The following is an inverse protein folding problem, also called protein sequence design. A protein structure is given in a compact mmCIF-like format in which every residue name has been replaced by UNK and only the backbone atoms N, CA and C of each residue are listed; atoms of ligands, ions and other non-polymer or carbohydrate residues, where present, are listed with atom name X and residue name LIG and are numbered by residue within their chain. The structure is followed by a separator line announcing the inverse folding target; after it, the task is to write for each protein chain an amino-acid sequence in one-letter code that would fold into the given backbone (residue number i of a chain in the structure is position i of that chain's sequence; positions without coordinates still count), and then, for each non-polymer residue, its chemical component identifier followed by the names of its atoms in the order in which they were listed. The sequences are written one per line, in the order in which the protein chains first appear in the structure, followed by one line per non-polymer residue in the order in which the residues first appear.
data_IF_085271415553
#
_entry.id   IF_085271415553
#
_cell.length_a   1.000
_cell.length_b   1.000
_cell.length_c   1.000
_cell.angle_alpha   90.00
_cell.angle_beta   90.00
_cell.angle_gamma   90.00
#
_symmetry.space_group_name_H-M   'P 1'
#
loop_
_entity.id
_entity.type
_entity.pdbx_description
1 polymer ?
#
# COMPACT_ATOMS: atom_id res chain seq x y z
N UNK A 1 -17.23 3.65 1.96
CA UNK A 1 -16.31 2.26 2.41
C UNK A 1 -15.53 1.98 1.16
N UNK A 2 -14.58 1.62 1.17
CA UNK A 2 -13.46 1.18 0.42
C UNK A 2 -12.81 -0.09 0.55
N UNK A 3 -12.41 -0.96 -0.18
CA UNK A 3 -12.32 -2.19 -0.78
C UNK A 3 -9.99 -2.03 -0.38
N UNK A 4 -9.99 -0.72 -1.16
CA UNK A 4 -8.66 -0.02 -1.30
C UNK A 4 -8.39 1.47 -0.78
N UNK A 5 -8.54 1.89 0.16
CA UNK A 5 -8.65 3.14 0.13
C UNK A 5 -7.64 4.39 -0.42
N UNK A 6 -6.75 3.91 -1.23
CA UNK A 6 -6.09 4.72 -2.46
C UNK A 6 -6.23 4.70 -3.85
N UNK A 7 -6.68 5.63 -3.96
CA UNK A 7 -7.04 5.14 -6.07
C UNK A 7 -5.78 6.25 -6.91
N UNK A 8 -5.41 6.01 -7.97
CA UNK A 8 -4.94 6.13 -8.85
C UNK A 8 -5.62 7.89 -8.87
N UNK A 9 -6.46 8.43 -8.91
CA UNK A 9 -6.76 9.58 -9.27
C UNK A 9 -6.46 11.16 -8.16
N UNK A 10 -5.27 10.63 -7.71
CA UNK A 10 -4.52 11.51 -6.18
C UNK A 10 -5.87 12.17 -5.59
N UNK A 11 -7.05 11.63 -5.39
CA UNK A 11 -7.97 11.86 -4.22
C UNK A 11 -7.66 11.05 -3.00
N UNK A 12 -7.17 11.05 -2.16
CA UNK A 12 -6.67 9.71 -0.87
C UNK A 12 -8.30 9.99 -0.17
N UNK A 13 -9.18 9.21 -0.26
CA UNK A 13 -10.62 8.89 0.32
C UNK A 13 -10.25 8.69 1.98
N UNK A 14 -8.87 8.84 2.43
CA UNK A 14 -8.80 9.19 3.96
C UNK A 14 -8.83 10.66 3.76
N UNK A 15 -8.27 11.57 3.23
CA UNK A 15 -9.04 12.88 3.30
C UNK A 15 -10.27 13.56 3.49
N UNK A 16 -10.77 12.77 3.00
CA UNK A 16 -12.54 12.89 2.51
C UNK A 16 -13.24 12.82 3.32
N UNK A 17 -12.18 11.47 4.25
CA UNK A 17 -12.70 10.72 5.24
C UNK A 17 -12.12 11.48 6.60
N UNK A 18 -11.54 12.53 6.63
CA UNK A 18 -10.71 13.23 7.79
C UNK A 18 -9.40 12.12 8.50
N UNK A 19 -8.91 11.22 7.39
CA UNK A 19 -8.52 10.24 7.89
C UNK A 19 -8.73 9.57 8.73
N UNK A 20 -10.20 9.17 8.94
CA UNK A 20 -10.91 8.27 9.73
C UNK A 20 -11.33 6.56 9.41
N UNK A 21 -10.24 6.05 9.60
CA UNK A 21 -10.60 4.47 9.29
C UNK A 21 -11.55 3.68 10.09
N UNK A 22 -12.65 3.73 9.88
CA UNK A 22 -14.03 2.92 11.05
C UNK A 22 -13.68 2.20 11.52
N UNK A 23 -13.19 1.30 10.63
CA UNK A 23 -13.22 -0.24 10.52
C UNK A 23 -12.50 -0.86 9.57
N UNK A 24 -11.75 -1.66 9.65
CA UNK A 24 -10.85 -2.39 8.82
C UNK A 24 -11.39 -4.07 8.83
N UNK A 25 -11.52 -4.95 7.87
CA UNK A 25 -10.96 -5.74 7.88
C UNK A 25 -10.45 -6.68 6.76
N UNK A 26 -9.80 -7.94 7.42
CA UNK A 26 -8.05 -8.52 6.40
C UNK A 26 -9.31 -9.61 5.74
N UNK A 27 -8.32 -10.13 4.66
CA UNK A 27 -8.61 -11.45 4.51
C UNK A 27 -8.83 -12.42 4.64
N UNK A 28 -8.22 -13.05 6.02
CA UNK A 28 -8.89 -14.17 6.77
C UNK A 28 -9.55 -13.62 7.67
N UNK A 29 -9.77 -12.49 8.71
CA UNK A 29 -11.16 -11.90 9.37
C UNK A 29 -12.24 -12.04 8.70
N UNK A 30 -11.95 -11.64 7.11
CA UNK A 30 -13.30 -11.72 6.34
C UNK A 30 -13.94 -13.48 5.82
N UNK A 31 -12.89 -14.32 5.94
CA UNK A 31 -13.01 -15.71 5.32
C UNK A 31 -13.58 -16.18 6.59
N UNK A 32 -13.02 -16.04 7.96
CA UNK A 32 -13.21 -16.94 9.39
C UNK A 32 -14.20 -16.59 9.73
N UNK A 33 -14.79 -15.10 9.79
CA UNK A 33 -16.12 -14.75 9.89
C UNK A 33 -17.09 -15.13 9.12
N UNK A 34 -17.22 -15.97 8.23
CA UNK A 34 -17.77 -16.41 7.01
C UNK A 34 -18.78 -15.03 6.16
N UNK A 35 -17.43 -14.27 5.66
CA UNK A 35 -18.03 -12.90 5.15
C UNK A 35 -18.07 -13.18 3.51
N UNK A 36 -16.78 -14.18 3.47
CA UNK A 36 -16.41 -14.66 2.15
C UNK A 36 -16.06 -16.09 2.06
N UNK A 37 -16.65 -16.57 0.77
CA UNK A 37 -16.10 -18.15 0.81
C UNK A 37 -14.76 -18.43 1.03
N UNK A 38 -14.12 -19.51 1.54
CA UNK A 38 -12.93 -19.63 1.23
C UNK A 38 -12.22 -19.95 0.26
N UNK A 39 -10.97 -20.43 -0.48
CA UNK A 39 -10.38 -20.50 -1.49
C UNK A 39 -9.40 -21.93 -1.46
N UNK A 40 -9.46 -22.52 -2.54
CA UNK A 40 -8.59 -23.88 -2.74
C UNK A 40 -7.10 -22.87 -3.96
N UNK A 41 -6.47 -22.63 -3.86
CA UNK A 41 -5.36 -21.83 -4.35
C UNK A 41 -4.03 -22.93 -4.88
N UNK A 42 -4.26 -23.14 -5.78
CA UNK A 42 -2.40 -23.66 -6.35
C UNK A 42 -1.95 -22.83 -7.01
N UNK A 43 -0.42 -23.33 -6.65
CA UNK A 43 0.26 -21.86 -7.04
C UNK A 43 1.60 -23.11 -8.04
N UNK A 44 1.50 -22.96 -9.37
CA UNK A 44 2.12 -23.69 -10.56
C UNK A 44 2.99 -23.17 -10.84
N UNK A 45 3.96 -23.99 -11.03
CA UNK A 45 5.53 -23.58 -11.54
C UNK A 45 5.53 -23.28 -13.00
N UNK A 46 5.73 -21.70 -13.46
CA UNK A 46 5.98 -21.57 -14.79
C UNK A 46 6.94 -21.78 -15.62
N UNK A 47 7.35 -23.16 -15.94
CA UNK A 47 9.05 -23.16 -16.19
C UNK A 47 8.67 -22.53 -17.68
N UNK A 48 7.79 -22.06 -18.05
CA UNK A 48 7.88 -21.48 -20.00
C UNK A 48 8.23 -19.71 -19.86
N UNK A 49 8.55 -19.66 -18.66
CA UNK A 49 9.04 -17.55 -19.04
C UNK A 49 9.80 -17.12 -17.31
N UNK A 50 10.84 -16.70 -18.19
CA UNK A 50 12.02 -16.49 -17.62
C UNK A 50 12.27 -14.85 -17.45
N UNK A 51 11.32 -14.44 -16.38
CA UNK A 51 11.35 -13.00 -15.82
C UNK A 51 12.79 -12.30 -15.64
N UNK A 52 13.31 -12.80 -15.39
CA UNK A 52 15.19 -12.06 -15.08
C UNK A 52 15.32 -11.68 -16.92
N UNK A 53 15.29 -12.37 -17.72
CA UNK A 53 15.60 -11.78 -19.40
C UNK A 53 14.75 -10.67 -19.93
N UNK A 54 13.70 -10.11 -18.63
CA UNK A 54 12.88 -8.92 -18.84
C UNK A 54 13.07 -7.49 -18.40
N UNK A 55 13.42 -6.96 -18.92
CA UNK A 55 13.75 -5.54 -18.54
C UNK A 55 12.49 -5.06 -17.57
N UNK A 56 13.11 -4.43 -16.27
CA UNK A 56 12.37 -3.98 -15.29
C UNK A 56 12.90 -2.82 -14.95
N UNK A 57 12.19 -1.69 -14.91
CA UNK A 57 12.25 -0.27 -14.43
C UNK A 57 11.18 0.12 -13.76
N UNK A 58 11.29 1.09 -12.64
CA UNK A 58 10.73 1.72 -11.84
C UNK A 58 9.64 1.22 -11.29
N UNK A 59 10.15 -0.16 -11.06
CA UNK A 59 9.09 -1.42 -10.10
C UNK A 59 8.16 -2.25 -11.33
N UNK A 60 8.41 -1.94 -12.04
CA UNK A 60 7.31 -2.44 -13.52
C UNK A 60 7.99 -2.74 -14.17
N UNK A 61 7.75 -4.37 -15.29
CA UNK A 61 8.40 -5.14 -16.53
C UNK A 61 7.82 -4.16 -17.67
N UNK A 62 8.51 -3.97 -18.08
CA UNK A 62 8.68 -3.80 -19.79
C UNK A 62 7.23 -4.45 -20.34
N UNK A 63 6.42 -3.65 -20.66
CA UNK A 63 4.59 -4.21 -20.74
C UNK A 63 4.95 -4.74 -22.59
N UNK A 64 5.84 -4.70 -23.27
CA UNK A 64 6.12 -5.52 -24.12
C UNK A 64 6.66 -6.57 -24.50
N UNK A 65 7.81 -6.58 -23.66
CA UNK A 65 8.99 -7.56 -23.77
C UNK A 65 7.86 -8.46 -22.34
N UNK A 66 7.12 -8.21 -21.84
CA UNK A 66 6.31 -9.06 -20.67
C UNK A 66 5.56 -9.91 -21.20
N UNK A 67 4.80 -9.12 -22.36
CA UNK A 67 3.56 -9.63 -23.44
C UNK A 67 4.51 -10.96 -23.96
N UNK A 68 5.12 -10.29 -24.97
CA UNK A 68 5.79 -11.51 -25.96
C UNK A 68 6.20 -12.73 -24.99
N UNK A 69 6.68 -12.70 -23.76
CA UNK A 69 7.32 -13.81 -22.64
C UNK A 69 5.75 -14.50 -22.42
N UNK A 70 4.78 -14.02 -21.90
CA UNK A 70 3.34 -14.50 -22.05
C UNK A 70 2.84 -15.27 -22.95
N UNK A 71 2.60 -14.57 -24.37
CA UNK A 71 1.83 -15.02 -25.29
C UNK A 71 2.54 -16.05 -26.02
N UNK A 72 2.98 -17.42 -25.16
CA UNK A 72 3.68 -18.57 -26.32
C UNK A 72 2.60 -19.72 -26.05
N UNK A 73 2.94 -20.53 -26.91
CA UNK A 73 2.08 -21.62 -27.62
C UNK A 73 2.38 -22.76 -25.76
N UNK A 74 3.74 -22.87 -26.06
CA UNK A 74 4.28 -24.00 -24.40
C UNK A 74 3.91 -23.29 -23.53
N UNK A 75 3.72 -21.93 -23.11
CA UNK A 75 2.93 -21.46 -21.73
C UNK A 75 1.26 -21.33 -21.29
N UNK A 76 0.50 -21.16 -23.14
CA UNK A 76 -0.52 -21.58 -23.35
C UNK A 76 -1.21 -22.80 -23.18
N UNK A 77 0.00 -24.01 -23.83
CA UNK A 77 -0.40 -25.38 -23.61
C UNK A 77 -0.55 -25.42 -21.65
N UNK A 78 0.70 -25.48 -21.20
CA UNK A 78 0.14 -25.47 -19.55
C UNK A 78 -0.53 -24.77 -18.76
N UNK A 79 -1.16 -23.71 -18.92
CA UNK A 79 -2.39 -23.33 -18.74
C UNK A 79 -3.45 -23.42 -18.95
N UNK A 80 -3.60 -24.21 -20.25
CA UNK A 80 -4.97 -24.99 -20.62
C UNK A 80 -4.98 -26.25 -19.63
N UNK A 81 -3.91 -27.20 -19.86
CA UNK A 81 -3.39 -28.27 -19.20
C UNK A 81 -4.18 -28.27 -17.93
N UNK A 82 -3.51 -27.39 -17.06
CA UNK A 82 -3.82 -27.14 -15.15
C UNK A 82 -5.93 -26.36 -14.91
N UNK A 83 -5.59 -25.90 -16.42
CA UNK A 83 -7.23 -25.47 -16.56
C UNK A 83 -7.79 -26.42 -16.34
N UNK A 84 -8.29 -27.08 -17.47
CA UNK A 84 -8.97 -28.73 -17.57
C UNK A 84 -8.76 -29.13 -16.92
N UNK A 85 -7.74 -29.90 -15.87
CA UNK A 85 -7.53 -30.82 -14.63
C UNK A 85 -8.61 -29.57 -13.61
N UNK A 86 -8.79 -28.69 -13.12
CA UNK A 86 -9.30 -28.30 -12.01
C UNK A 86 -10.25 -27.00 -11.93
N UNK A 87 -10.60 -26.16 -13.13
CA UNK A 87 -11.19 -25.07 -13.00
C UNK A 87 -12.58 -26.04 -12.91
N UNK A 88 -13.77 -24.88 -13.02
CA UNK A 88 -15.04 -25.00 -13.00
C UNK A 88 -15.73 -24.28 -14.24
N UNK A 89 -16.69 -24.16 -14.27
CA UNK A 89 -17.43 -23.56 -15.21
C UNK A 89 -17.32 -22.15 -15.39
N UNK A 90 -16.79 -21.13 -14.47
CA UNK A 90 -17.11 -20.04 -14.31
C UNK A 90 -15.76 -19.00 -14.66
N UNK A 91 -14.87 -19.05 -15.10
CA UNK A 91 -13.56 -18.62 -15.11
C UNK A 91 -13.36 -17.15 -15.58
N UNK A 92 -12.17 -16.45 -14.44
CA UNK A 92 -11.65 -15.08 -15.10
C UNK A 92 -9.99 -15.37 -14.85
N UNK A 93 -9.67 -14.94 -16.54
CA UNK A 93 -8.36 -14.97 -16.57
C UNK A 93 -7.98 -13.39 -16.24
N UNK A 94 -6.29 -13.11 -15.95
CA UNK A 94 -6.08 -11.88 -15.82
C UNK A 94 -5.06 -11.97 -16.53
N UNK A 95 -5.03 -10.74 -17.67
CA UNK A 95 -3.78 -11.18 -18.34
C UNK A 95 -3.02 -9.59 -18.47
N UNK A 96 -2.10 -9.95 -18.70
CA UNK A 96 -0.36 -8.73 -18.65
C UNK A 96 -0.87 -7.29 -19.53
N UNK A 97 -1.58 -7.62 -21.01
CA UNK A 97 -2.01 -6.63 -22.12
C UNK A 97 -3.23 -7.16 -22.76
N UNK A 98 -3.63 -6.31 -23.16
CA UNK A 98 -4.67 -6.31 -24.74
C UNK A 98 -3.97 -7.58 -25.51
N UNK A 99 -2.88 -7.28 -26.14
CA UNK A 99 -2.77 -8.89 -26.63
C UNK A 99 -2.63 -9.89 -26.69
N UNK A 100 -2.25 -9.88 -24.83
CA UNK A 100 -2.16 -11.00 -24.14
C UNK A 100 -3.41 -11.32 -23.93
N UNK A 101 -4.38 -11.05 -23.27
CA UNK A 101 -5.58 -11.42 -23.80
C UNK A 101 -6.57 -12.18 -25.10
N UNK A 102 -6.29 -11.33 -25.56
CA UNK A 102 -6.77 -11.72 -27.17
C UNK A 102 -6.04 -12.94 -27.40
N UNK A 103 -4.62 -13.13 -27.55
CA UNK A 103 -3.96 -14.39 -27.80
C UNK A 103 -4.35 -15.40 -26.75
N UNK A 104 -4.86 -15.74 -25.67
CA UNK A 104 -5.04 -16.12 -24.36
C UNK A 104 -6.63 -16.48 -25.07
N UNK A 105 -7.62 -15.87 -25.31
CA UNK A 105 -8.57 -15.66 -26.05
C UNK A 105 -8.73 -16.34 -27.10
N UNK A 106 -7.71 -16.51 -27.96
CA UNK A 106 -7.90 -17.10 -29.20
C UNK A 106 -7.55 -18.49 -29.13
N UNK A 107 -6.92 -18.72 -28.24
CA UNK A 107 -6.09 -20.17 -28.21
C UNK A 107 -7.18 -21.17 -27.40
N UNK A 108 -7.65 -20.29 -26.15
CA UNK A 108 -8.64 -21.33 -25.39
C UNK A 108 -9.55 -21.54 -26.60
N UNK A 109 -10.05 -20.87 -26.87
CA UNK A 109 -11.53 -21.41 -28.59
C UNK A 109 -11.42 -22.50 -29.44
N UNK A 110 -9.36 -21.94 -29.98
CA UNK A 110 -8.93 -23.30 -30.55
C UNK A 110 -8.67 -24.67 -29.78
N UNK A 111 -9.09 -24.83 -28.54
CA UNK A 111 -8.88 -25.77 -27.65
C UNK A 111 -9.95 -26.41 -27.01
N UNK A 112 -11.31 -25.35 -28.37
CA UNK A 112 -12.93 -25.78 -27.29
C UNK A 112 -13.14 -25.85 -26.15
N UNK A 113 -13.01 -24.06 -25.59
CA UNK A 113 -13.07 -23.27 -24.33
C UNK A 113 -13.56 -22.20 -25.48
N UNK A 114 -15.19 -21.87 -24.65
CA UNK A 114 -15.80 -20.49 -24.91
C UNK A 114 -14.86 -19.32 -24.30
N UNK A 115 -14.36 -18.94 -24.50
CA UNK A 115 -13.80 -17.79 -24.00
C UNK A 115 -13.91 -16.69 -24.69
N UNK A 116 -13.70 -15.10 -24.21
CA UNK A 116 -14.17 -14.25 -24.74
C UNK A 116 -12.94 -12.82 -23.82
N UNK A 117 -12.95 -12.24 -24.87
CA UNK A 117 -11.73 -10.91 -24.16
C UNK A 117 -12.66 -9.68 -24.45
N UNK A 118 -12.50 -9.15 -22.93
CA UNK A 118 -13.05 -7.76 -22.26
C UNK A 118 -11.33 -7.01 -21.79
N UNK A 119 -11.61 -5.54 -22.51
CA UNK A 119 -10.38 -4.68 -22.60
C UNK A 119 -11.31 -3.44 -23.06
N UNK A 120 -10.42 -2.56 -22.87
CA UNK A 120 -10.46 -0.86 -23.39
C UNK A 120 -9.81 -0.30 -24.68
N UNK A 121 -9.49 -1.36 -25.24
CA UNK A 121 -9.13 -1.10 -26.77
C UNK A 121 -9.41 -0.88 -27.40
N UNK A 122 -9.04 0.26 -28.34
CA UNK A 122 -9.78 0.47 -29.70
C UNK A 122 -10.23 -0.62 -30.38
N UNK A 123 -8.97 -0.90 -30.90
CA UNK A 123 -9.12 -2.67 -32.06
C UNK A 123 -9.49 -3.61 -30.55
N UNK A 124 -11.14 -4.19 -31.34
CA UNK A 124 -11.97 -4.99 -30.54
C UNK A 124 -11.55 -6.39 -30.46
N UNK A 125 -10.64 -6.64 -31.97
CA UNK A 125 -10.52 -7.73 -32.55
C UNK A 125 -11.68 -9.25 -32.45
N UNK A 126 -12.01 -10.14 -32.69
CA UNK A 126 -12.97 -11.38 -33.04
C UNK A 126 -13.65 -12.04 -32.04
N UNK A 127 -13.00 -11.45 -31.10
CA UNK A 127 -13.54 -12.40 -29.96
C UNK A 127 -13.77 -11.58 -28.95
N UNK A 128 -13.77 -10.23 -28.96
CA UNK A 128 -14.01 -9.07 -28.02
C UNK A 128 -15.95 -9.27 -27.53
N UNK A 129 -16.21 -9.06 -26.47
CA UNK A 129 -17.33 -8.67 -25.87
C UNK A 129 -17.31 -7.41 -25.14
N UNK A 130 -18.37 -6.44 -24.73
CA UNK A 130 -18.89 -5.26 -23.96
C UNK A 130 -18.81 -6.16 -22.81
N UNK A 131 -18.02 -5.35 -21.54
CA UNK A 131 -18.17 -6.08 -20.34
C UNK A 131 -19.20 -6.40 -19.56
N UNK A 132 -20.77 -5.91 -19.91
CA UNK A 132 -22.23 -6.24 -19.44
C UNK A 132 -22.61 -7.03 -19.58
N UNK A 133 -21.96 -7.43 -21.26
CA UNK A 133 -22.73 -8.58 -21.84
C UNK A 133 -21.72 -9.77 -21.94
N UNK A 134 -20.45 -9.75 -21.77
CA UNK A 134 -19.94 -10.66 -21.53
C UNK A 134 -20.00 -11.57 -19.80
N UNK A 135 -20.19 -10.19 -18.86
CA UNK A 135 -20.66 -10.84 -17.47
C UNK A 135 -22.04 -11.46 -17.82
N UNK A 136 -22.87 -11.04 -18.35
CA UNK A 136 -24.27 -11.87 -18.50
C UNK A 136 -24.25 -12.96 -18.77
N UNK A 137 -23.59 -13.28 -20.37
CA UNK A 137 -23.26 -14.72 -20.73
C UNK A 137 -22.65 -15.70 -19.56
N UNK A 138 -21.51 -14.91 -19.16
CA UNK A 138 -20.72 -15.70 -18.37
C UNK A 138 -21.81 -16.38 -17.29
N UNK A 139 -22.73 -15.70 -16.59
CA UNK A 139 -24.12 -16.08 -15.80
C UNK A 139 -24.34 -17.24 -15.82
N UNK A 140 -25.19 -16.75 -17.32
CA UNK A 140 -25.99 -18.07 -18.05
C UNK A 140 -25.27 -18.99 -17.91
N UNK A 141 -23.92 -19.14 -18.30
CA UNK A 141 -22.60 -20.25 -18.54
C UNK A 141 -23.24 -20.43 -20.38
N UNK A 142 -23.00 -19.86 -21.23
CA UNK A 142 -23.13 -19.59 -22.53
C UNK A 142 -21.71 -19.38 -23.00
N UNK A 143 -20.58 -18.31 -22.25
CA UNK A 143 -19.55 -19.06 -21.90
C UNK A 143 -18.91 -19.30 -21.07
N UNK A 144 -17.75 -20.02 -20.83
CA UNK A 144 -17.04 -20.50 -19.52
C UNK A 144 -15.79 -19.30 -19.21
N UNK A 145 -15.14 -18.34 -19.95
CA UNK A 145 -13.90 -17.84 -20.01
C UNK A 145 -14.33 -16.55 -20.27
N UNK A 146 -13.29 -15.70 -19.40
CA UNK A 146 -13.11 -13.76 -20.22
C UNK A 146 -11.64 -13.69 -19.25
N UNK A 147 -11.25 -13.77 -20.74
CA UNK A 147 -9.99 -13.06 -20.01
C UNK A 147 -9.79 -11.30 -20.26
N UNK A 148 -9.05 -10.63 -19.18
CA UNK A 148 -9.23 -9.41 -19.35
C UNK A 148 -7.93 -8.82 -18.88
N UNK A 149 -7.80 -6.92 -19.05
CA UNK A 149 -6.88 -6.56 -18.52
C UNK A 149 -7.32 -5.11 -17.88
N UNK A 150 -6.64 -5.44 -16.66
CA UNK A 150 -7.65 -4.27 -15.62
C UNK A 150 -8.55 -3.56 -15.63
N UNK A 151 -9.72 -4.08 -16.46
CA UNK A 151 -11.09 -3.02 -16.13
C UNK A 151 -11.74 -3.89 -15.19
N UNK A 152 -11.73 -5.18 -14.83
CA UNK A 152 -11.91 -5.70 -13.80
C UNK A 152 -11.62 -5.76 -12.32
N UNK A 153 -10.50 -4.54 -12.33
CA UNK A 153 -9.83 -4.35 -10.98
C UNK A 153 -10.89 -2.92 -10.45
N UNK A 154 -11.54 -2.56 -11.10
CA UNK A 154 -12.49 -1.31 -10.46
C UNK A 154 -14.32 -2.04 -11.30
N UNK A 155 -14.67 -2.27 -10.14
CA UNK A 155 -16.53 -1.87 -10.48
C UNK A 155 -17.28 -3.21 -11.10
N UNK A 156 -16.68 -4.37 -11.54
CA UNK A 156 -17.05 -5.48 -11.96
C UNK A 156 -17.70 -6.09 -10.79
N UNK A 157 -18.79 -6.82 -10.62
CA UNK A 157 -19.29 -7.69 -9.64
C UNK A 157 -19.86 -8.87 -10.26
N UNK A 158 -18.86 -10.26 -10.05
CA UNK A 158 -19.55 -11.67 -10.79
C UNK A 158 -19.59 -12.58 -9.32
N UNK A 159 -20.21 -12.49 -8.46
CA UNK A 159 -20.34 -13.74 -7.58
C UNK A 159 -20.40 -14.89 -7.67
N UNK A 160 -20.58 -15.04 -8.88
CA UNK A 160 -21.16 -16.44 -9.86
C UNK A 160 -19.54 -17.03 -10.34
N UNK A 161 -18.63 -16.63 -10.18
CA UNK A 161 -17.35 -16.83 -10.62
C UNK A 161 -16.68 -18.12 -9.67
N UNK A 162 -16.51 -19.00 -10.05
CA UNK A 162 -15.90 -20.32 -9.41
C UNK A 162 -14.71 -20.74 -9.53
N UNK A 163 -13.63 -20.24 -10.60
CA UNK A 163 -12.44 -19.86 -10.76
C UNK A 163 -11.65 -18.65 -10.82
N UNK A 164 -10.41 -18.06 -10.72
CA UNK A 164 -9.48 -16.85 -11.68
C UNK A 164 -8.19 -17.86 -11.52
N UNK A 165 -7.61 -17.00 -12.78
CA UNK A 165 -6.47 -17.59 -13.19
C UNK A 165 -5.63 -16.11 -13.05
N UNK A 166 -4.80 -15.94 -12.41
CA UNK A 166 -3.55 -14.84 -12.51
C UNK A 166 -2.27 -15.29 -13.28
N UNK A 167 -1.99 -14.98 -14.90
CA UNK A 167 -1.60 -15.28 -15.76
C UNK A 167 0.02 -13.93 -15.90
N UNK A 168 -0.31 -13.44 -15.23
CA UNK A 168 0.46 -12.00 -15.32
C UNK A 168 1.47 -12.08 -13.51
N UNK A 169 2.88 -11.38 -13.34
CA UNK A 169 3.31 -11.11 -12.15
C UNK A 169 2.37 -10.20 -11.20
N UNK A 170 1.96 -10.19 -10.32
CA UNK A 170 0.70 -9.43 -9.83
C UNK A 170 1.92 -8.18 -9.47
N UNK A 171 1.47 -6.74 -9.35
CA UNK A 171 2.10 -5.87 -8.92
C UNK A 171 2.64 -5.08 -7.50
N UNK A 172 1.19 -5.33 -6.99
CA UNK A 172 0.95 -5.03 -5.87
C UNK A 172 0.15 -5.64 -4.51
N UNK A 173 0.41 -6.22 -3.48
CA UNK A 173 -0.58 -6.98 -2.43
C UNK A 173 -2.31 -6.38 -3.05
N UNK A 174 -2.37 -4.68 -3.00
CA UNK A 174 -3.74 -4.55 -3.20
C UNK A 174 -4.08 -5.08 -4.70
N UNK A 175 -3.90 -4.77 -5.49
CA UNK A 175 -4.22 -5.30 -6.71
C UNK A 175 -4.11 -7.11 -6.89
N UNK A 176 -3.63 -7.71 -5.89
CA UNK A 176 -3.45 -8.68 -5.78
C UNK A 176 -5.14 -9.42 -4.70
N UNK A 177 -5.07 -8.66 -3.84
CA UNK A 177 -6.19 -8.81 -2.76
C UNK A 177 -7.98 -8.38 -3.98
N UNK A 178 -7.57 -7.50 -4.82
CA UNK A 178 -8.98 -6.78 -5.15
C UNK A 178 -9.11 -7.82 -6.43
N UNK A 179 -8.43 -8.53 -6.19
CA UNK A 179 -8.27 -9.37 -7.64
C UNK A 179 -8.88 -10.84 -7.27
N UNK A 180 -8.69 -11.85 -6.22
CA UNK A 180 -9.07 -12.79 -5.18
C UNK A 180 -10.54 -12.07 -4.86
N UNK A 181 -10.44 -10.98 -4.21
CA UNK A 181 -11.47 -10.43 -3.30
C UNK A 181 -13.14 -10.92 -4.50
N UNK A 182 -12.48 -10.68 -5.69
CA UNK A 182 -13.89 -10.90 -6.79
C UNK A 182 -14.58 -12.05 -6.71
N UNK A 183 -13.75 -13.04 -6.96
CA UNK A 183 -13.53 -14.67 -6.78
C UNK A 183 -14.29 -15.11 -5.63
N UNK A 184 -14.12 -14.08 -4.71
CA UNK A 184 -14.62 -15.16 -2.90
C UNK A 184 -15.87 -14.37 -2.68
N UNK A 185 -16.45 -14.07 -3.10
CA UNK A 185 -17.56 -13.35 -3.09
C UNK A 185 -19.00 -14.26 -2.86
N UNK A 186 -19.93 -14.47 -1.93
CA UNK A 186 -20.96 -15.32 -1.44
C UNK A 186 -21.77 -15.77 -2.48
N UNK A 187 -22.39 -17.26 -3.61
CA UNK A 187 -23.86 -16.81 -4.20
C UNK A 187 -23.86 -18.52 -3.75
N UNK A 188 -25.25 -18.31 -3.67
CA UNK A 188 -25.40 -19.69 -3.60
C UNK A 188 -25.14 -20.73 -4.64
N UNK A 189 -25.02 -22.13 -3.42
CA UNK A 189 -24.04 -23.33 -4.05
C UNK A 189 -22.94 -23.00 -4.18
N UNK A 190 -22.33 -21.73 -4.29
CA UNK A 190 -20.54 -21.76 -4.41
C UNK A 190 -19.91 -22.17 -2.90
N UNK A 191 -19.35 -23.13 -2.87
CA UNK A 191 -18.42 -23.34 -1.44
C UNK A 191 -17.35 -22.51 -1.29
N UNK A 192 -16.66 -22.82 -2.60
CA UNK A 192 -15.22 -22.41 -2.13
C UNK A 192 -14.92 -21.61 -3.95
N UNK A 193 -13.81 -20.87 -3.67
CA UNK A 193 -13.16 -20.18 -5.40
C UNK A 193 -11.78 -21.53 -5.79
N UNK A 194 -11.75 -21.71 -6.75
CA UNK A 194 -10.48 -22.15 -7.20
C UNK A 194 -9.27 -21.31 -7.68
N UNK A 195 -8.36 -20.86 -7.60
CA UNK A 195 -7.26 -20.20 -7.67
C UNK A 195 -6.18 -20.66 -8.41
N UNK A 196 -5.93 -20.37 -9.89
CA UNK A 196 -4.84 -21.39 -10.34
C UNK A 196 -3.89 -19.94 -11.08
N UNK A 197 -2.39 -20.22 -10.72
CA UNK A 197 -1.56 -18.88 -10.32
C UNK A 197 -0.27 -19.68 -11.02
N UNK A 198 -0.14 -18.87 -11.87
CA UNK A 198 1.32 -19.48 -12.78
C UNK A 198 1.91 -18.49 -12.33
N UNK A 199 3.14 -19.35 -11.70
CA UNK A 199 4.50 -18.65 -10.76
C UNK A 199 5.60 -18.50 -11.65
N UNK A 200 6.70 -17.82 -12.07
CA UNK A 200 7.89 -17.91 -12.31
C UNK A 200 8.66 -16.73 -11.63
N UNK A 201 10.13 -16.70 -11.28
CA UNK A 201 10.93 -15.98 -11.30
C UNK A 201 10.64 -14.71 -11.25
N UNK A 202 9.35 -13.94 -11.25
CA UNK A 202 9.27 -12.42 -11.01
C UNK A 202 9.08 -11.89 -10.09
N UNK A 203 9.35 -10.52 -9.87
CA UNK A 203 9.70 -9.66 -8.43
C UNK A 203 8.77 -9.87 -7.99
N UNK A 204 8.94 -10.54 -6.38
CA UNK A 204 8.02 -10.52 -4.93
C UNK A 204 7.37 -11.63 -5.46
N UNK A 205 7.35 -12.72 -6.25
CA UNK A 205 6.49 -13.66 -6.12
C UNK A 205 6.49 -14.77 -4.94
N UNK A 206 7.69 -14.84 -4.10
CA UNK A 206 7.99 -15.54 -2.50
C UNK A 206 7.28 -14.63 -1.48
N UNK A 207 6.31 -13.56 -1.79
CA UNK A 207 5.80 -13.13 -0.61
C UNK A 207 4.01 -13.57 -0.99
N UNK A 208 3.55 -14.23 -1.98
CA UNK A 208 2.40 -15.22 -2.15
C UNK A 208 1.82 -15.77 -1.03
N UNK A 209 2.60 -16.81 -0.14
CA UNK A 209 2.72 -17.14 1.00
C UNK A 209 2.20 -16.55 1.97
N UNK A 210 2.93 -14.98 2.00
CA UNK A 210 2.39 -14.25 2.93
C UNK A 210 0.54 -13.73 3.05
N UNK A 211 0.67 -13.10 1.48
CA UNK A 211 -0.39 -12.47 1.07
C UNK A 211 -1.64 -13.42 1.53
N UNK A 212 -1.90 -14.63 1.01
CA UNK A 212 -2.63 -15.70 1.32
C UNK A 212 -3.31 -16.09 2.86
N UNK A 213 -2.13 -15.84 3.88
CA UNK A 213 -2.44 -15.97 4.90
C UNK A 213 -3.48 -14.61 5.48
N UNK A 214 -3.11 -13.51 4.21
CA UNK A 214 -4.23 -12.63 4.66
C UNK A 214 -3.08 -11.74 5.59
N UNK A 215 -1.87 -11.54 5.55
CA UNK A 215 -0.71 -11.07 6.43
C UNK A 215 -0.60 -9.55 5.03
N UNK A 216 -0.49 -8.75 6.08
CA UNK A 216 0.27 -7.30 5.18
C UNK A 216 1.80 -7.63 5.55
N UNK A 217 2.29 -7.29 4.25
CA UNK A 217 4.13 -7.48 3.96
C UNK A 217 4.54 -5.73 4.93
N UNK A 218 3.80 -5.28 4.81
CA UNK A 218 4.36 -3.72 5.13
C UNK A 218 4.36 -3.91 6.89
N UNK A 219 3.50 -4.67 7.43
CA UNK A 219 3.06 -4.78 9.05
C UNK A 219 4.10 -6.01 9.43
N UNK A 220 4.88 -7.12 8.89
CA UNK A 220 4.84 -8.39 9.02
C UNK A 220 6.43 -7.87 9.70
N UNK A 221 6.39 -7.27 11.00
CA UNK A 221 7.76 -6.65 11.64
C UNK A 221 8.71 -8.00 12.05
N UNK A 222 9.95 -8.07 11.26
CA UNK A 222 10.54 -8.76 11.87
C UNK A 222 10.67 -10.45 11.95
N UNK A 223 9.59 -11.02 12.08
CA UNK A 223 9.14 -12.15 11.59
C UNK A 223 10.31 -12.28 11.07
N UNK A 224 11.50 -13.89 11.71
CA UNK A 224 12.14 -14.48 10.68
C UNK A 224 11.03 -14.93 9.94
N UNK A 225 11.37 -14.77 8.52
CA UNK A 225 10.44 -14.87 7.57
C UNK A 225 10.53 -16.35 7.46
N UNK A 226 8.76 -17.07 7.83
CA UNK A 226 8.31 -18.20 7.92
C UNK A 226 8.46 -19.19 6.30
N UNK A 227 9.18 -20.03 6.57
CA UNK A 227 9.16 -21.02 5.37
C UNK A 227 7.33 -21.05 4.55
N UNK A 228 7.35 -21.39 3.05
CA UNK A 228 5.62 -21.15 2.57
C UNK A 228 4.92 -22.27 3.16
N UNK A 229 5.48 -22.95 3.81
CA UNK A 229 4.92 -24.23 4.48
C UNK A 229 4.57 -24.05 6.15
N UNK A 230 5.11 -22.98 6.78
CA UNK A 230 4.54 -23.14 7.84
C UNK A 230 4.09 -21.34 7.89
N UNK A 231 3.15 -21.32 6.98
CA UNK A 231 2.36 -20.06 7.01
C UNK A 231 0.64 -20.90 7.32
N UNK A 232 0.20 -20.43 8.68
CA UNK A 232 -1.38 -20.75 8.54
C UNK A 232 -2.35 -19.79 7.56
N UNK A 233 -3.08 -20.82 6.66
CA UNK A 233 -4.40 -19.81 5.97
C UNK A 233 -5.64 -19.50 6.38
N UNK A 234 -6.71 -18.92 6.37
CA UNK A 234 -7.74 -18.89 6.76
C UNK A 234 -8.20 -20.08 6.82
N UNK A 235 -9.71 -20.14 7.24
CA UNK A 235 -9.98 -21.33 7.88
C UNK A 235 -10.85 -21.78 6.53
N UNK A 236 -10.87 -23.23 5.83
CA UNK A 236 -11.45 -23.76 5.00
C UNK A 236 -10.20 -23.39 3.97
N UNK A 237 -9.69 -22.78 3.78
CA UNK A 237 -8.45 -22.30 2.56
C UNK A 237 -7.43 -23.52 2.70
N UNK A 238 -6.78 -24.04 1.60
CA UNK A 238 -6.38 -24.91 0.84
C UNK A 238 -5.07 -24.08 0.02
N UNK A 239 -3.92 -24.45 0.35
CA UNK A 239 -2.77 -23.53 -0.58
C UNK A 239 -1.77 -24.42 -0.95
N UNK A 240 -1.67 -25.19 -2.33
CA UNK A 240 -0.87 -26.01 -2.63
C UNK A 240 0.50 -25.10 -3.98
N UNK A 241 1.50 -25.32 -3.62
CA UNK A 241 2.52 -25.02 -4.47
C UNK A 241 3.07 -25.52 -5.18
N UNK A 242 3.80 -26.21 -6.63
CA UNK A 242 4.62 -26.78 -7.03
C UNK A 242 5.87 -26.74 -5.93
N UNK A 243 6.36 -27.76 -5.83
CA UNK A 243 7.63 -28.51 -5.35
C UNK A 243 8.99 -26.95 -5.75
N UNK A 244 8.79 -26.65 -6.82
CA UNK A 244 9.96 -26.07 -7.43
C UNK A 244 9.59 -24.89 -7.04
N UNK A 245 8.60 -24.30 -6.50
CA UNK A 245 7.86 -22.79 -6.77
C UNK A 245 8.86 -22.42 -4.63
N UNK A 246 8.76 -23.77 -3.97
CA UNK A 246 9.19 -23.70 -2.73
C UNK A 246 10.38 -23.25 -2.71
N UNK A 247 11.60 -23.97 -3.81
CA UNK A 247 12.90 -23.39 -3.85
C UNK A 247 12.88 -22.53 -4.73
N UNK A 248 12.72 -21.72 -5.09
CA UNK A 248 12.29 -20.54 -5.98
C UNK A 248 12.06 -19.55 -5.02
N UNK A 249 10.94 -19.51 -4.11
CA UNK A 249 10.58 -18.73 -3.19
C UNK A 249 11.58 -18.77 -1.98
N UNK A 250 12.79 -19.37 -1.60
CA UNK A 250 13.33 -19.72 -0.74
C UNK A 250 14.74 -18.78 -1.52
N UNK A 251 15.16 -18.99 -2.42
CA UNK A 251 16.22 -18.67 -3.82
C UNK A 251 16.16 -16.83 -3.76
N UNK A 252 14.60 -16.69 -3.92
CA UNK A 252 14.33 -15.53 -4.32
C UNK A 252 14.48 -14.29 -3.10
N UNK A 253 14.15 -14.82 -1.99
CA UNK A 253 14.27 -14.48 -0.42
C UNK A 253 15.78 -14.31 -0.03
N UNK A 254 16.49 -15.36 -0.62
CA UNK A 254 17.84 -15.19 -0.41
C UNK A 254 18.53 -13.60 -0.72
N UNK A 255 18.40 -13.39 -2.13
CA UNK A 255 18.75 -12.70 -2.65
C UNK A 255 18.13 -11.30 -3.44
N UNK A 256 16.78 -11.16 -2.03
CA UNK A 256 16.14 -10.01 -2.53
C UNK A 256 16.66 -8.62 -2.32
N UNK A 257 17.06 -7.78 -3.20
CA UNK A 257 18.01 -6.28 -3.20
C UNK A 257 17.30 -5.37 -2.45
N UNK A 258 17.09 -5.44 -1.03
CA UNK A 258 16.41 -4.44 -0.64
C UNK A 258 16.53 -2.79 -1.19
N UNK A 259 17.67 -2.58 -1.25
CA UNK A 259 17.96 -1.22 -2.03
C UNK A 259 17.42 -0.93 -3.33
N UNK A 260 17.70 -2.01 -4.20
CA UNK A 260 16.91 -1.59 -5.53
C UNK A 260 15.48 -2.16 -5.56
N UNK A 261 15.06 -2.43 -4.68
CA UNK A 261 13.77 -2.46 -3.93
C UNK A 261 12.85 -0.86 -3.85
N UNK A 262 13.48 -0.60 -2.87
CA UNK A 262 13.53 0.87 -2.08
C UNK A 262 12.97 2.04 -3.81
N UNK A 263 14.36 1.97 -4.10
CA UNK A 263 14.64 3.00 -5.43
C UNK A 263 13.25 2.76 -6.50
N UNK A 264 13.36 1.45 -6.67
CA UNK A 264 12.13 0.83 -7.76
C UNK A 264 10.84 1.28 -7.12
N UNK A 265 10.35 1.22 -6.10
CA UNK A 265 8.98 1.28 -5.32
C UNK A 265 8.80 2.85 -5.41
N UNK A 266 10.01 3.49 -4.88
CA UNK A 266 9.74 5.15 -5.30
C UNK A 266 9.29 6.00 -6.60
N UNK A 267 10.12 5.37 -7.36
CA UNK A 267 9.97 5.65 -9.13
C UNK A 267 8.61 5.09 -9.55
N UNK A 268 8.42 3.65 -8.95
CA UNK A 268 7.18 3.02 -9.46
C UNK A 268 5.80 4.22 -8.84
N UNK A 269 5.99 4.36 -7.33
CA UNK A 269 4.76 5.82 -7.29
C UNK A 269 5.14 6.84 -7.81
N UNK A 270 6.00 7.72 -8.17
CA UNK A 270 6.42 9.05 -8.65
C UNK A 270 6.16 8.77 -9.66
N UNK A 271 5.89 7.20 -10.78
CA UNK A 271 5.17 7.51 -12.31
C UNK A 271 4.05 7.55 -11.97
N UNK A 272 3.32 6.49 -11.01
CA UNK A 272 1.51 6.82 -10.73
C UNK A 272 1.18 7.88 -10.24
N UNK A 273 2.30 8.39 -9.01
CA UNK A 273 1.22 10.29 -8.96
C UNK A 273 1.69 11.59 -9.33
N UNK A 274 2.64 11.03 -10.68
CA UNK A 274 2.70 12.23 -10.97
C UNK A 274 3.24 13.56 -10.52
N UNK A 275 3.93 13.28 -9.28
CA UNK A 275 4.83 14.14 -8.88
C UNK A 275 5.67 13.54 -7.68
N UNK A 276 7.23 13.93 -7.20
CA UNK A 276 7.28 13.36 -6.35
C UNK A 276 7.02 12.80 -5.20
N UNK A 277 7.04 11.10 -4.85
CA UNK A 277 6.36 11.26 -3.69
C UNK A 277 7.25 11.39 -2.33
N UNK A 278 6.33 11.55 -1.16
CA UNK A 278 6.64 12.01 0.30
C UNK A 278 6.55 11.04 0.92
N UNK A 279 7.15 10.75 2.19
CA UNK A 279 7.21 10.09 3.44
C UNK A 279 5.81 9.47 3.13
N UNK A 280 4.70 10.35 3.38
CA UNK A 280 3.63 10.04 3.56
C UNK A 280 2.97 9.04 2.40
N UNK A 281 3.44 9.25 1.26
CA UNK A 281 3.11 8.61 -0.18
C UNK A 281 3.70 7.40 0.32
N UNK A 282 4.84 6.87 0.16
CA UNK A 282 5.88 5.93 0.64
C UNK A 282 5.26 4.81 1.75
N UNK A 283 4.86 5.65 2.82
CA UNK A 283 3.65 4.96 4.21
C UNK A 283 2.64 4.24 3.47
N UNK A 284 1.67 4.63 2.63
CA UNK A 284 1.14 4.08 2.17
C UNK A 284 0.68 3.36 0.81
N UNK A 285 1.27 3.56 -0.16
CA UNK A 285 1.21 3.05 -1.44
C UNK A 285 2.72 2.26 -1.78
N UNK A 286 3.54 1.79 -0.90
CA UNK A 286 4.65 0.64 -1.05
C UNK A 286 4.00 -0.30 -0.14
N UNK A 287 4.81 -1.26 -0.54
CA UNK A 287 4.89 -2.50 0.27
C UNK A 287 5.87 -2.73 1.71
N UNK A 288 6.97 -1.38 1.77
CA UNK A 288 7.88 -1.82 2.49
C UNK A 288 7.79 -0.34 3.61
N UNK A 289 8.21 -1.29 4.91
CA UNK A 289 7.93 -0.31 5.97
C UNK A 289 8.70 0.77 5.95
N UNK A 290 7.98 2.00 5.83
CA UNK A 290 8.46 3.90 5.86
C UNK A 290 10.01 3.74 6.46
N UNK A 291 9.75 2.46 7.61
CA UNK A 291 11.27 2.95 8.53
C UNK A 291 12.47 2.56 7.61
N UNK A 292 12.21 1.74 6.69
CA UNK A 292 13.78 1.46 5.51
C UNK A 292 13.92 2.51 4.55
N UNK A 293 12.56 3.33 4.79
CA UNK A 293 13.19 4.74 3.49
C UNK A 293 14.02 5.62 4.67
N UNK A 294 13.60 5.89 5.91
CA UNK A 294 14.48 6.85 6.96
C UNK A 294 16.14 6.39 7.72
N UNK A 295 15.46 5.41 7.17
CA UNK A 295 17.23 4.51 8.17
C UNK A 295 17.42 3.11 7.48
N UNK A 296 18.33 3.47 6.67
CA UNK A 296 19.08 1.82 6.23
C UNK A 296 20.56 1.72 6.47
N UNK A 297 20.87 0.54 5.95
CA UNK A 297 22.61 0.68 5.74
C UNK A 297 23.24 1.33 4.23
N UNK A 298 22.00 1.73 3.73
CA UNK A 298 22.64 2.15 2.58
C UNK A 298 23.02 3.65 2.00
N UNK A 299 22.64 4.52 3.21
CA UNK A 299 22.56 5.52 3.63
C UNK A 299 22.27 6.15 4.64
N UNK A 300 22.70 7.34 4.69
CA UNK A 300 22.72 7.95 6.13
C UNK A 300 21.30 8.52 6.90
N UNK A 301 21.03 8.95 8.14
CA UNK A 301 19.44 8.87 8.43
C UNK A 301 18.93 10.23 7.83
N UNK A 302 17.75 9.40 7.50
CA UNK A 302 16.90 10.44 7.13
C UNK A 302 16.58 10.07 5.74
N UNK A 303 14.99 11.22 5.50
CA UNK A 303 14.48 10.30 3.88
C UNK A 303 15.10 11.61 2.96
N UNK A 304 15.58 12.85 3.14
CA UNK A 304 16.67 13.61 2.81
C UNK A 304 18.23 12.72 1.92
N UNK A 305 18.49 11.94 2.91
CA UNK A 305 19.53 11.15 2.04
C UNK A 305 19.67 10.03 1.32
N UNK A 306 17.58 9.56 1.52
CA UNK A 306 17.15 8.50 0.72
C UNK A 306 17.19 9.27 -0.58
N UNK A 307 16.73 10.54 -0.50
CA UNK A 307 16.68 11.11 -1.76
C UNK A 307 17.76 11.44 -3.07
N UNK A 308 18.99 11.63 -1.56
CA UNK A 308 20.50 12.12 -2.58
C UNK A 308 20.55 10.85 -3.41
N UNK A 309 20.94 9.63 -2.62
CA UNK A 309 21.16 8.38 -2.58
C UNK A 309 20.06 7.79 -4.10
N UNK A 310 19.76 8.56 -4.79
CA UNK A 310 18.72 8.04 -6.01
C UNK A 310 18.55 9.44 -7.00
N UNK A 311 19.36 10.38 -6.44
CA UNK A 311 19.89 11.69 -7.37
C UNK A 311 18.01 12.54 -7.45
N UNK A 312 17.57 12.56 -6.59
CA UNK A 312 16.11 13.24 -6.31
C UNK A 312 15.68 13.94 -5.94
N UNK A 313 16.98 15.36 -5.36
CA UNK A 313 17.02 16.86 -4.58
C UNK A 313 17.36 17.36 -5.60
N UNK A 314 16.34 18.57 -5.27
CA UNK A 314 16.10 19.81 -5.38
C UNK A 314 16.93 20.53 -5.54
N UNK A 315 17.41 21.93 -6.07
CA UNK A 315 19.10 22.87 -5.58
C UNK A 315 18.30 23.27 -4.09
N UNK A 316 17.06 23.36 -3.27
CA UNK A 316 16.93 23.96 -2.30
C UNK A 316 17.35 22.84 -1.22
N UNK A 317 16.90 21.60 -1.35
CA UNK A 317 17.30 20.32 -0.73
C UNK A 317 18.87 20.07 -0.55
N UNK A 318 19.56 20.40 -1.48
CA UNK A 318 21.15 20.28 -1.81
C UNK A 318 21.74 21.50 -0.47
N UNK A 319 20.77 22.33 -0.57
CA UNK A 319 21.30 23.56 0.46
C UNK A 319 21.14 22.89 2.09
N UNK A 320 20.71 22.18 2.37
CA UNK A 320 19.85 21.79 3.58
C UNK A 320 21.20 20.50 3.99
N UNK A 321 21.74 19.82 2.85
CA UNK A 321 23.12 18.90 3.33
C UNK A 321 23.80 19.15 4.32
N UNK A 322 23.90 18.25 5.80
CA UNK A 322 24.99 18.79 6.60
C UNK A 322 25.01 19.92 7.34
N UNK A 323 23.32 20.78 7.52
CA UNK A 323 22.88 21.82 7.82
C UNK A 323 21.84 21.63 9.10
N UNK A 324 22.12 22.31 10.28
CA UNK A 324 21.25 22.44 10.83
C UNK A 324 19.58 22.18 10.52
N UNK A 325 19.29 22.60 9.17
CA UNK A 325 17.87 22.16 8.33
C UNK A 325 17.47 20.42 8.17
N UNK A 326 18.62 20.02 7.88
CA UNK A 326 18.54 18.48 8.11
C UNK A 326 18.42 17.71 9.38
N UNK A 327 19.27 18.25 10.01
CA UNK A 327 19.24 17.19 11.30
C UNK A 327 17.96 17.96 12.18
N UNK A 328 17.05 19.03 11.84
CA UNK A 328 16.29 19.41 12.16
C UNK A 328 14.76 18.04 12.08
N UNK A 329 14.73 18.45 10.84
CA UNK A 329 14.04 16.91 9.75
C UNK A 329 14.22 15.37 10.53
N UNK A 330 15.59 15.46 10.83
CA UNK A 330 16.07 14.06 11.25
C UNK A 330 15.24 13.82 12.91
N UNK A 331 15.42 14.87 13.41
CA UNK A 331 15.09 15.39 15.07
C UNK A 331 13.30 14.36 14.87
N UNK A 332 12.75 15.47 13.94
CA UNK A 332 11.12 14.96 14.33
C UNK A 332 10.61 13.76 13.50
N UNK A 333 11.51 13.32 12.55
CA UNK A 333 11.50 12.02 11.88
C UNK A 333 11.54 10.88 13.26
N UNK A 334 12.21 11.29 13.74
CA UNK A 334 12.46 10.26 14.88
C UNK A 334 12.18 10.48 16.49
N UNK A 335 11.50 11.65 16.79
CA UNK A 335 11.10 11.91 17.49
C UNK A 335 9.80 10.76 18.32
N UNK A 336 10.40 10.38 19.20
CA UNK A 336 9.87 9.17 20.22
C UNK A 336 7.79 10.04 20.23
N UNK A 337 6.87 9.26 19.95
CA UNK A 337 5.47 9.90 20.60
C UNK A 337 4.65 8.34 20.73
N UNK A 338 4.38 8.44 22.32
CA UNK A 338 3.69 7.98 23.07
C UNK A 338 2.14 7.92 23.69
N UNK A 339 2.11 9.45 23.09
CA UNK A 339 1.13 9.93 23.05
C UNK A 339 0.92 10.78 21.93
N UNK A 340 -0.45 11.58 21.00
CA UNK A 340 -0.38 12.76 20.19
C UNK A 340 -0.31 13.59 20.32
N UNK A 341 0.19 14.23 22.09
CA UNK A 341 0.52 15.62 22.27
C UNK A 341 1.50 16.83 21.34
N UNK A 342 2.65 16.14 21.09
CA UNK A 342 3.10 16.74 20.40
C UNK A 342 2.66 17.50 18.84
N UNK A 343 1.65 16.74 18.60
CA UNK A 343 1.39 16.79 16.94
C UNK A 343 0.42 18.15 16.90
N UNK A 344 -0.33 18.40 18.18
CA UNK A 344 -1.02 19.82 18.00
C UNK A 344 -0.33 20.78 18.05
N UNK A 345 0.70 20.55 19.27
CA UNK A 345 2.17 21.84 19.62
C UNK A 345 2.64 21.90 18.13
N UNK A 346 3.29 20.73 17.54
CA UNK A 346 4.23 21.33 15.87
C UNK A 346 3.30 21.47 14.78
N UNK A 347 1.66 21.39 14.66
CA UNK A 347 1.07 21.75 14.02
C UNK A 347 0.33 23.16 14.07
N UNK A 348 0.39 24.07 15.66
CA UNK A 348 0.48 25.59 15.37
C UNK A 348 1.62 26.19 15.20
N UNK A 349 2.37 25.54 14.85
CA UNK A 349 3.85 26.12 13.70
C UNK A 349 3.24 26.91 12.83
N UNK A 350 2.17 25.95 12.32
CA UNK A 350 1.65 25.99 10.46
C UNK A 350 0.88 27.51 10.89
N UNK A 351 0.88 28.28 9.89
CA UNK A 351 0.12 29.55 9.74
C UNK A 351 -0.14 29.78 8.71
N UNK A 352 -1.40 29.92 7.85
CA UNK A 352 -1.44 30.47 7.03
C UNK A 352 -0.95 29.28 5.67
N UNK A 353 -1.04 28.13 5.55
CA UNK A 353 -0.08 27.21 5.15
C UNK A 353 1.34 27.33 5.27
N UNK A 354 2.30 28.35 5.80
CA UNK A 354 3.38 28.16 6.25
C UNK A 354 4.29 28.06 7.40
N UNK A 355 5.61 27.54 7.50
CA UNK A 355 6.29 27.21 8.84
C UNK A 355 6.56 28.69 9.30
N UNK A 356 6.30 29.03 10.39
CA UNK A 356 6.67 30.01 11.60
C UNK A 356 7.74 29.81 12.65
N UNK A 357 8.70 30.41 12.67
CA UNK A 357 9.59 30.27 13.88
C UNK A 357 8.95 30.71 15.20
N UNK A 358 8.10 30.91 15.15
CA UNK A 358 6.82 30.96 16.68
C UNK A 358 5.72 30.65 16.57
N UNK A 359 5.25 30.52 17.39
CA UNK A 359 3.95 30.86 17.91
C UNK A 359 3.48 30.85 19.67
N UNK A 360 2.76 32.24 19.44
CA UNK A 360 2.18 32.41 21.03
C UNK A 360 1.01 31.05 21.60
N UNK A 361 1.48 30.50 22.69
CA UNK A 361 0.61 29.90 23.65
C UNK A 361 -0.32 29.32 23.78
N UNK A 362 -1.04 31.02 23.22
CA UNK A 362 -2.43 31.10 23.11
C UNK A 362 -3.01 30.16 21.96
N UNK A 363 -1.92 30.28 20.81
CA UNK A 363 -2.14 29.64 19.23
C UNK A 363 -2.16 28.25 19.80
N UNK A 364 -0.67 27.80 20.64
CA UNK A 364 -0.61 26.46 20.66
C UNK A 364 -1.99 25.44 21.52
N UNK A 365 -2.17 26.35 22.75
CA UNK A 365 -3.64 25.91 23.02
C UNK A 365 -4.62 25.12 22.81
N UNK A 366 -5.17 26.48 21.63
CA UNK A 366 -6.30 26.08 20.79
C UNK A 366 -5.68 24.73 19.75
N UNK A 367 -4.36 24.95 19.22
CA UNK A 367 -4.40 23.59 18.63
C UNK A 367 -4.42 22.36 18.93
N UNK A 368 -3.92 22.74 20.35
CA UNK A 368 -4.24 21.48 21.07
C UNK A 368 -6.01 20.96 21.57
N UNK A 369 -6.60 22.09 21.85
CA UNK A 369 -8.28 21.69 22.32
C UNK A 369 -8.84 21.63 20.83
N UNK A 370 -8.65 22.16 19.71
CA UNK A 370 -9.23 21.78 18.53
C UNK A 370 -8.74 20.02 17.95
N UNK A 371 -7.34 19.77 18.60
CA UNK A 371 -7.26 18.67 17.72
C UNK A 371 -7.60 17.90 18.90
N UNK A 372 -8.06 17.44 19.56
CA UNK A 372 -8.60 16.74 20.22
C UNK A 372 -10.09 16.86 20.43
N UNK A 373 -10.92 17.43 20.45
CA UNK A 373 -11.70 18.02 19.74
C UNK A 373 -12.69 17.89 18.95
N UNK A 374 -12.03 17.79 17.59
CA UNK A 374 -12.60 17.76 16.21
C UNK A 374 -12.07 16.22 15.84
N UNK A 375 -11.02 15.43 16.94
CA UNK A 375 -10.74 13.85 16.54
C UNK A 375 -11.27 13.37 17.50
N UNK A 376 -12.17 12.82 17.57
CA UNK A 376 -13.03 11.74 18.81
C UNK A 376 -11.92 10.64 19.40
N UNK A 377 -11.51 9.72 18.08
CA UNK A 377 -10.46 8.49 18.25
C UNK A 377 -9.05 9.43 18.52
N UNK A 378 -8.77 10.28 18.71
CA UNK A 378 -7.48 11.08 19.94
C UNK A 378 -7.83 11.21 21.21
N UNK A 379 -8.71 11.49 21.27
CA UNK A 379 -9.31 11.26 22.61
C UNK A 379 -9.04 10.47 23.70
N UNK A 380 -8.59 9.26 23.12
CA UNK A 380 -7.60 8.27 24.10
C UNK A 380 -7.17 8.36 24.54
N UNK A 381 -6.07 9.55 24.19
CA UNK A 381 -4.89 9.94 24.65
C UNK A 381 -5.14 10.70 26.37
N UNK A 382 -6.35 11.30 26.24
CA UNK A 382 -6.88 11.76 27.27
C UNK A 382 -8.35 11.27 28.25
N UNK A 383 -8.18 9.84 27.97
CA UNK A 383 -9.06 8.70 29.15
C UNK A 383 -8.18 8.17 30.48
N UNK A 384 -7.29 9.20 30.80
CA UNK A 384 -6.32 9.03 32.31
C UNK A 384 -7.31 9.42 33.19
N UNK A 385 -7.22 9.03 34.42
CA UNK A 385 -7.53 10.23 35.83
C UNK A 385 -7.15 11.67 35.95
N UNK A 386 -5.66 12.10 35.30
CA UNK A 386 -5.10 13.18 34.94
C UNK A 386 -6.21 14.15 33.86
N UNK A 387 -6.81 14.10 33.10
CA UNK A 387 -7.68 14.14 32.23
C UNK A 387 -9.07 14.49 32.28
N UNK A 388 -9.27 14.20 33.57
CA UNK A 388 -10.94 13.46 33.95
C UNK A 388 -11.89 15.06 33.71
N UNK A 389 -12.72 15.09 32.94
CA UNK A 389 -13.99 15.88 32.24
C UNK A 389 -12.81 17.33 31.52
N UNK A 390 -12.07 16.74 30.89
CA UNK A 390 -11.55 17.27 29.89
C UNK A 390 -12.18 18.04 28.89
N UNK A 391 -13.52 17.12 28.60
CA UNK A 391 -14.23 18.32 27.52
C UNK A 391 -14.98 19.50 27.99
N UNK A 392 -14.86 19.77 28.94
CA UNK A 392 -15.50 20.90 29.76
C UNK A 392 -14.44 21.77 30.05
N UNK A 393 -13.16 21.48 29.67
CA UNK A 393 -11.96 22.36 30.25
C UNK A 393 -12.17 22.91 28.90
N UNK A 394 -11.82 24.70 30.06
CA UNK A 394 -11.76 25.95 29.22
C UNK A 394 -10.60 26.14 28.10
N UNK A 395 -10.19 27.06 27.08
CA UNK A 395 -9.04 27.49 26.63
C UNK A 395 -7.55 27.25 27.69
N UNK A 396 -7.92 28.06 28.94
CA UNK A 396 -6.93 28.41 29.94
C UNK A 396 -6.14 27.07 30.22
N UNK A 397 -7.14 26.25 30.48
CA UNK A 397 -6.59 24.82 31.36
C UNK A 397 -5.88 24.24 30.15
N UNK A 398 -6.20 24.02 28.97
CA UNK A 398 -5.57 23.50 27.70
C UNK A 398 -4.35 23.66 27.31
N UNK A 399 -4.01 25.45 27.72
CA UNK A 399 -2.68 25.70 27.95
C UNK A 399 -1.95 25.57 28.82
N UNK A 400 -2.56 25.76 29.72
CA UNK A 400 -1.63 24.63 30.65
C UNK A 400 -1.08 23.77 30.67
N UNK A 401 -2.05 22.81 30.46
CA UNK A 401 -1.35 21.19 30.04
C UNK A 401 -0.45 21.38 28.80
N UNK A 402 -0.66 22.26 27.82
CA UNK A 402 0.28 22.25 26.62
C UNK A 402 1.41 22.58 27.00
N UNK A 403 1.47 23.39 28.15
CA UNK A 403 2.61 24.35 28.24
C UNK A 403 3.73 23.28 29.34
N UNK A 404 2.98 22.86 30.09
CA UNK A 404 3.34 21.16 30.82
C UNK A 404 3.90 19.89 30.36
N UNK A 405 3.48 19.39 29.27
CA UNK A 405 3.29 18.76 28.22
C UNK A 405 2.60 18.75 27.05
N UNK A 406 3.06 19.21 25.99
CA UNK A 406 4.32 18.77 25.62
C UNK A 406 5.60 19.62 25.25
N UNK A 407 4.81 20.96 25.39
CA UNK A 407 5.72 22.39 25.37
C UNK A 407 7.05 22.15 26.28
N UNK A 408 7.11 21.94 27.34
CA UNK A 408 8.22 21.47 28.60
C UNK A 408 9.40 20.62 28.08
N UNK A 409 8.62 19.23 27.26
CA UNK A 409 9.57 18.45 27.26
C UNK A 409 10.56 19.01 25.60
N UNK A 410 9.15 19.24 24.29
CA UNK A 410 9.82 19.49 23.34
C UNK A 410 11.33 20.51 23.47
N UNK A 411 10.87 21.58 23.86
CA UNK A 411 12.08 22.71 24.60
C UNK A 411 13.17 21.91 25.43
N UNK A 412 13.31 20.47 25.55
CA UNK A 412 14.46 19.62 25.91
C UNK A 412 15.42 19.32 25.01
N UNK A 413 14.65 19.67 23.87
CA UNK A 413 15.45 18.98 22.33
C UNK A 413 16.38 20.44 21.75
N UNK A 414 16.53 20.08 20.93
CA UNK A 414 17.37 21.05 19.88
C UNK A 414 17.18 21.81 19.53
N UNK A 415 15.44 22.03 18.90
CA UNK A 415 15.56 22.52 17.58
C UNK A 415 14.05 23.23 17.81
N UNK A 416 13.69 23.29 19.29
CA UNK A 416 12.22 23.66 20.02
C UNK A 416 12.52 24.31 21.54
N UNK A 417 12.22 25.31 21.68
CA UNK A 417 12.53 26.68 23.00
C UNK A 417 10.94 26.98 23.28
N UNK A 418 11.19 27.57 24.63
CA UNK A 418 10.01 27.91 25.06
C UNK A 418 10.23 29.07 26.18
N UNK A 419 9.70 30.70 25.58
CA UNK A 419 9.80 31.64 26.47
C UNK A 419 8.74 31.68 27.74
N UNK A 420 9.29 31.63 28.90
CA UNK A 420 8.05 31.63 29.66
C UNK A 420 7.71 33.02 30.39
N UNK A 421 8.27 33.99 29.48
CA UNK A 421 8.11 35.40 29.91
C UNK A 421 7.10 36.11 28.84
N UNK A 422 7.50 35.99 27.19
CA UNK A 422 7.02 36.14 26.19
C UNK A 422 5.77 35.36 26.18
N UNK A 423 5.53 34.44 26.79
CA UNK A 423 4.90 33.37 26.64
C UNK A 423 4.49 32.72 25.01
N UNK A 424 6.07 32.37 24.87
CA UNK A 424 6.04 31.87 22.76
C UNK A 424 6.59 30.66 22.71
N UNK A 425 5.90 29.63 22.14
CA UNK A 425 6.92 28.51 21.61
C UNK A 425 7.56 28.77 20.54
N UNK A 426 8.88 28.52 19.91
CA UNK A 426 9.59 28.93 19.12
C UNK A 426 10.83 27.86 18.60
N UNK A 427 11.07 27.71 17.15
CA UNK A 427 12.14 27.04 16.81
C UNK A 427 13.69 27.53 16.99
N UNK A 428 14.54 27.05 16.78
CA UNK A 428 15.97 27.17 17.11
C UNK A 428 16.33 28.32 15.89
N UNK A 429 16.76 29.73 16.45
CA UNK A 429 17.01 30.95 15.61
C UNK A 429 17.81 30.46 14.50
N UNK A 430 18.97 29.30 14.43
CA UNK A 430 19.43 29.52 13.10
C UNK A 430 18.55 28.71 12.44
N UNK A 431 17.59 28.16 12.55
CA UNK A 431 16.28 27.71 11.26
C UNK A 431 15.99 28.38 10.08
N UNK A 432 15.87 30.17 10.63
CA UNK A 432 15.19 31.31 9.74
C UNK A 432 15.84 31.03 8.60
N UNK A 433 16.89 30.99 8.56
CA UNK A 433 17.41 31.33 7.17
C UNK A 433 16.76 30.53 5.72
N UNK A 434 16.65 28.71 6.72
CA UNK A 434 16.04 27.62 5.80
C UNK A 434 14.67 27.76 5.72
N UNK A 435 13.87 28.42 6.60
CA UNK A 435 12.38 28.07 6.40
C UNK A 435 12.17 29.13 5.27
N UNK A 436 11.41 27.74 4.14
CA UNK A 436 10.99 27.83 3.06
C UNK A 436 9.47 27.60 2.81
N UNK A 437 9.10 27.63 1.91
CA UNK A 437 7.86 26.78 1.32
C UNK A 437 8.17 25.21 1.18
N UNK A 438 9.15 24.63 0.64
CA UNK A 438 10.07 22.91 0.67
C UNK A 438 10.37 22.73 2.18
N UNK A 439 10.38 23.72 2.99
CA UNK A 439 11.24 22.81 4.59
C UNK A 439 9.46 22.73 4.84
N UNK A 440 8.37 23.81 4.74
CA UNK A 440 6.85 23.43 5.08
C UNK A 440 6.56 22.27 4.85
N UNK A 441 6.62 22.30 3.38
CA UNK A 441 6.31 21.07 3.09
C UNK A 441 6.61 19.69 3.88
N UNK A 442 7.83 19.75 3.93
CA UNK A 442 9.26 18.52 4.87
C UNK A 442 7.97 18.81 6.13
N UNK A 443 8.11 19.47 6.68
CA UNK A 443 7.65 19.43 8.46
C UNK A 443 6.30 18.94 8.52
N UNK A 444 5.39 19.90 8.11
CA UNK A 444 4.07 18.89 7.86
C UNK A 444 3.67 17.16 6.75
N UNK A 445 4.45 16.65 6.12
CA UNK A 445 4.71 15.26 5.77
C UNK A 445 5.12 14.44 6.57
N UNK A 446 6.10 15.11 7.47
CA UNK A 446 6.76 14.50 8.47
C UNK A 446 5.29 14.56 9.69
N UNK A 447 4.99 15.74 10.32
CA UNK A 447 4.06 15.41 11.15
C UNK A 447 2.87 14.60 11.19
N UNK A 448 2.71 14.87 9.82
CA UNK A 448 1.24 13.92 8.78
C UNK A 448 1.63 12.53 9.06
N UNK A 449 2.58 11.74 8.65
CA UNK A 449 2.86 10.80 8.28
C UNK A 449 3.37 10.06 10.36
N UNK A 450 3.63 10.94 10.79
CA UNK A 450 3.47 10.68 12.33
C UNK A 450 2.31 10.22 13.47
N UNK A 451 1.18 11.32 12.47
CA UNK A 451 -0.15 11.36 13.48
C UNK A 451 -0.68 9.92 13.07
N UNK A 452 -0.66 9.45 11.94
CA UNK A 452 -0.77 8.50 10.89
C UNK A 452 -0.32 6.91 11.59
N UNK A 453 0.75 7.04 11.62
CA UNK A 453 1.17 6.06 12.11
C UNK A 453 1.07 5.50 13.70
N UNK A 454 0.51 6.94 14.27
CA UNK A 454 0.65 6.32 16.00
C UNK A 454 -0.73 5.73 15.96
N UNK A 455 -1.62 6.47 14.93
CA UNK A 455 -3.61 6.06 14.57
C UNK A 455 -3.31 4.37 14.77
N UNK A 456 -2.97 3.86 13.58
CA UNK A 456 -2.74 2.79 12.98
C UNK A 456 -2.19 1.88 14.30
N UNK A 457 -1.50 2.20 15.02
CA UNK A 457 -0.55 0.95 16.24
C UNK A 457 -1.78 1.29 17.17
N UNK A 458 -2.57 1.90 17.22
CA UNK A 458 -3.57 1.80 18.17
C UNK A 458 -5.38 1.16 17.93
N UNK A 459 -5.12 0.82 16.66
CA UNK A 459 -6.50 0.09 16.33
C UNK A 459 -6.20 -1.30 16.12
N UNK A 460 -4.77 -1.31 16.57
CA UNK A 460 -4.35 -3.23 16.56
C UNK A 460 -4.62 -3.10 18.09
#
# INVERSE_FOLDING_TARGET
MTATPYRMDNKDIFELCSNNKIYEIDLRTAINRDLLVPFEYFGIYDQEVDYEGISYQNGKYNGKELEKALSTHKRADLIHNNYRKRSGKRTLGFCSSIEHAKYMTEYFNQHGVKAVTVHSGADQGPYFMERKEAVKKLRQAEIEMIFAVDIFNEGVDIPELDTVLFLRPTESYVVFLQQLGRGLRKVERKEKLKVLDFIGNYKRAHYLPLLLAGENPMEADNKRYQQAEEFEYPEGCRVNFDFQLLDLFAEMKKNDPLEERMKNEYFRLKSELNRRPMRLDLYQGTDLEIKKFLNSRYYDKGYLRFLAEIDELTAAEKSWFDTIAEEFLVEIESTRMNKLYKIPVLKALIKDGKLRMKAPIEEVGQSFLNFYHDNPRMQKDLDGKKHQGWQQWDQQRFIKEAEKNPVKYLSKRKFFNYDEVNKEFYLNQKLEEFINQDLTEYFKDIVELRKLKYYNRRLK
#
